data_IF_699050426052
#
_entry.id   IF_699050426052
#
_cell.length_a   1.000
_cell.length_b   1.000
_cell.length_c   1.000
_cell.angle_alpha   90.00
_cell.angle_beta   90.00
_cell.angle_gamma   90.00
#
_symmetry.space_group_name_H-M   'P 1'
#
loop_
_entity.id
_entity.type
_entity.pdbx_description
1 polymer ?
#
# COMPACT_ATOMS: atom_id res chain seq x y z
N UNK A 1 21.00 15.69 -33.53
CA UNK A 1 19.76 15.49 -33.84
C UNK A 1 18.56 16.42 -33.55
N UNK A 2 17.39 17.23 -34.08
CA UNK A 2 16.90 18.25 -33.51
C UNK A 2 15.75 17.61 -32.58
N UNK A 3 15.49 17.76 -32.02
CA UNK A 3 14.16 17.06 -30.90
C UNK A 3 12.87 18.28 -31.38
N UNK A 4 12.06 18.15 -31.99
CA UNK A 4 10.90 18.51 -31.77
C UNK A 4 9.82 17.71 -30.95
N UNK A 5 9.48 18.74 -30.12
CA UNK A 5 8.65 17.86 -28.51
C UNK A 5 7.49 18.86 -28.44
N UNK A 6 5.96 18.37 -27.69
CA UNK A 6 5.72 19.31 -27.20
C UNK A 6 5.64 19.54 -25.63
N UNK A 7 5.56 20.38 -25.09
CA UNK A 7 5.92 20.57 -23.96
C UNK A 7 4.34 20.60 -23.19
N UNK A 8 4.11 20.62 -22.16
CA UNK A 8 2.37 20.97 -21.60
C UNK A 8 2.64 21.31 -20.68
N UNK A 9 1.97 22.81 -20.64
CA UNK A 9 2.41 23.73 -19.14
C UNK A 9 1.01 24.62 -19.02
N UNK A 10 0.14 24.04 -17.76
CA UNK A 10 -1.07 24.22 -17.91
C UNK A 10 -2.20 23.23 -18.55
N UNK A 11 -2.84 23.95 -19.21
CA UNK A 11 -4.27 23.69 -20.38
C UNK A 11 -3.33 23.76 -21.87
N UNK A 12 -2.13 24.15 -21.60
CA UNK A 12 -1.40 25.12 -22.97
C UNK A 12 -0.49 24.02 -23.55
N UNK A 13 -0.14 23.67 -25.01
CA UNK A 13 0.77 23.09 -25.37
C UNK A 13 1.76 23.76 -26.15
N UNK A 14 2.77 24.20 -25.34
CA UNK A 14 3.96 24.81 -26.00
C UNK A 14 4.91 23.62 -27.34
N UNK A 15 5.10 24.64 -28.14
CA UNK A 15 6.52 23.51 -29.47
C UNK A 15 7.73 23.59 -28.27
N UNK A 16 8.58 23.01 -27.77
CA UNK A 16 9.49 22.91 -27.25
C UNK A 16 10.74 22.41 -28.29
N UNK A 17 11.57 23.10 -29.00
CA UNK A 17 12.86 23.23 -29.33
C UNK A 17 14.06 22.82 -28.99
N UNK A 18 14.56 21.65 -28.89
CA UNK A 18 15.94 21.02 -28.31
C UNK A 18 16.38 20.91 -29.22
N UNK A 19 18.23 21.39 -29.50
CA UNK A 19 18.91 20.87 -30.35
C UNK A 19 20.22 20.20 -29.12
N UNK A 20 20.60 19.00 -29.23
CA UNK A 20 21.57 18.26 -28.76
C UNK A 20 22.97 19.09 -29.87
N UNK A 21 23.79 19.81 -29.29
CA UNK A 21 25.03 19.40 -29.68
C UNK A 21 25.73 18.79 -29.37
N UNK A 22 26.32 17.69 -29.72
CA UNK A 22 27.35 16.63 -29.56
C UNK A 22 26.82 15.23 -29.09
N UNK A 23 25.48 14.97 -29.37
CA UNK A 23 24.47 13.67 -29.21
C UNK A 23 24.83 13.02 -28.22
N UNK A 24 24.51 14.07 -26.90
CA UNK A 24 24.62 13.23 -25.48
C UNK A 24 23.09 13.00 -25.16
N UNK A 25 22.58 11.79 -25.05
CA UNK A 25 21.16 11.46 -25.05
C UNK A 25 20.57 11.57 -24.04
N UNK A 26 21.09 11.87 -22.89
CA UNK A 26 21.24 11.86 -21.33
C UNK A 26 20.93 12.63 -20.59
N UNK A 27 20.61 14.03 -20.81
CA UNK A 27 19.44 14.85 -20.48
C UNK A 27 18.13 15.13 -21.07
N UNK A 28 17.85 13.99 -21.32
CA UNK A 28 16.60 13.74 -22.08
C UNK A 28 15.12 13.02 -21.14
N UNK A 29 15.98 12.62 -20.41
CA UNK A 29 15.14 11.56 -19.76
C UNK A 29 14.61 12.43 -18.23
N UNK A 30 15.79 13.26 -17.75
CA UNK A 30 15.37 14.06 -16.74
C UNK A 30 14.75 15.21 -16.65
N UNK A 31 14.97 16.28 -17.93
CA UNK A 31 13.88 16.90 -18.05
C UNK A 31 12.53 16.48 -18.39
N UNK A 32 12.20 15.52 -18.93
CA UNK A 32 10.92 15.26 -18.91
C UNK A 32 10.30 14.71 -17.73
N UNK A 33 10.88 13.54 -17.02
CA UNK A 33 10.42 13.12 -15.89
C UNK A 33 10.26 14.18 -14.27
N UNK A 34 11.38 15.48 -14.44
CA UNK A 34 11.07 16.68 -13.49
C UNK A 34 10.03 18.00 -14.20
N UNK A 35 9.44 17.54 -14.84
CA UNK A 35 8.23 18.42 -15.42
C UNK A 35 7.11 18.38 -15.58
N UNK A 36 6.91 16.74 -15.59
CA UNK A 36 5.47 16.44 -16.15
C UNK A 36 4.54 16.58 -14.87
N UNK A 37 4.58 16.51 -13.65
CA UNK A 37 3.36 16.71 -12.84
C UNK A 37 3.68 18.43 -11.97
N UNK A 38 4.05 19.29 -12.28
CA UNK A 38 4.13 20.76 -11.47
C UNK A 38 2.87 20.30 -10.36
N UNK A 39 1.76 19.52 -10.36
CA UNK A 39 0.52 19.84 -9.59
C UNK A 39 0.93 18.87 -8.43
N UNK A 40 0.38 19.49 -7.24
CA UNK A 40 -0.07 18.60 -5.99
C UNK A 40 -0.81 17.73 -6.53
N UNK A 41 -0.26 16.13 -6.24
CA UNK A 41 -1.23 15.25 -6.16
C UNK A 41 -1.18 13.93 -5.41
N UNK A 42 -1.50 12.83 -5.19
CA UNK A 42 -1.92 11.67 -4.38
C UNK A 42 -0.56 11.45 -3.80
N UNK A 43 -0.40 11.90 -2.24
CA UNK A 43 1.01 11.54 -1.69
C UNK A 43 0.29 10.59 -0.45
N UNK A 44 1.22 9.15 -0.40
CA UNK A 44 0.20 8.40 0.11
C UNK A 44 1.42 8.10 1.64
N UNK A 45 0.48 8.53 2.43
CA UNK A 45 1.86 8.15 4.12
C UNK A 45 1.51 6.81 4.66
N UNK A 46 1.94 6.10 5.55
CA UNK A 46 2.24 4.92 6.56
C UNK A 46 0.83 4.77 7.10
N UNK A 47 0.13 5.75 7.28
CA UNK A 47 -1.00 5.85 8.62
C UNK A 47 -2.32 5.67 7.48
N UNK A 48 -1.76 5.59 6.18
CA UNK A 48 -3.58 5.94 5.25
C UNK A 48 -3.50 7.24 4.68
N UNK A 49 -3.08 8.37 5.28
CA UNK A 49 -3.28 9.56 4.86
C UNK A 49 -2.56 9.58 3.56
N UNK A 50 -3.58 10.84 3.14
CA UNK A 50 -3.82 11.20 1.45
C UNK A 50 -3.63 12.28 1.35
N UNK A 51 -2.55 13.17 1.20
CA UNK A 51 -2.49 14.62 1.04
C UNK A 51 -2.15 14.91 -0.60
N UNK A 52 -2.31 16.33 -1.14
CA UNK A 52 -2.30 16.30 -2.25
C UNK A 52 -0.87 17.39 -1.98
N UNK A 53 0.51 16.61 -2.49
CA UNK A 53 1.41 17.38 -2.04
C UNK A 53 2.61 17.13 -3.61
N UNK A 54 3.61 18.35 -3.38
CA UNK A 54 4.34 17.93 -5.00
C UNK A 54 5.13 16.74 -4.87
N UNK A 55 5.27 16.21 -5.90
CA UNK A 55 5.97 14.70 -5.69
C UNK A 55 7.31 15.20 -4.55
N UNK A 56 8.32 16.44 -4.87
CA UNK A 56 9.39 16.66 -4.13
C UNK A 56 9.00 17.06 -2.10
N UNK A 57 8.03 16.85 -2.31
CA UNK A 57 7.28 17.64 -0.43
C UNK A 57 6.95 16.07 -0.42
N UNK A 58 6.75 15.67 -0.85
CA UNK A 58 5.95 13.97 -0.88
C UNK A 58 6.91 13.29 -0.21
N UNK A 59 7.77 12.86 -1.07
CA UNK A 59 9.45 12.40 -0.86
C UNK A 59 9.89 13.07 0.37
N UNK A 60 10.57 14.37 0.53
CA UNK A 60 10.89 14.47 1.73
C UNK A 60 9.85 14.87 3.00
N UNK A 61 8.27 14.33 3.16
CA UNK A 61 7.96 14.04 4.44
C UNK A 61 7.74 12.07 4.34
N UNK A 62 8.52 11.64 3.34
CA UNK A 62 8.69 10.46 3.86
C UNK A 62 7.57 9.83 3.34
N UNK A 63 6.50 10.10 2.52
CA UNK A 63 5.23 9.72 1.96
C UNK A 63 5.59 9.21 0.45
N UNK A 64 4.55 8.20 -0.02
CA UNK A 64 5.06 7.46 -1.77
C UNK A 64 4.51 8.47 -2.71
N UNK A 65 4.55 9.30 -3.77
CA UNK A 65 3.63 10.19 -4.63
C UNK A 65 3.15 8.84 -5.77
N UNK A 66 1.99 8.68 -6.01
CA UNK A 66 1.28 8.28 -6.84
C UNK A 66 0.82 8.93 -8.15
N UNK A 67 0.81 10.53 -8.19
CA UNK A 67 0.34 10.68 -9.39
C UNK A 67 -1.35 10.76 -8.92
N UNK A 68 -2.27 12.10 -10.15
CA UNK A 68 -3.07 12.53 -10.07
C UNK A 68 -4.57 11.12 -9.67
N UNK A 69 -5.67 11.14 -8.99
CA UNK A 69 -6.56 10.16 -9.22
C UNK A 69 -6.02 9.07 -8.87
N UNK A 70 -5.16 9.01 -8.23
CA UNK A 70 -4.59 7.61 -7.62
C UNK A 70 -5.21 7.67 -6.43
N UNK A 71 -6.23 6.82 -5.81
CA UNK A 71 -6.31 6.65 -3.77
C UNK A 71 -5.90 6.41 -3.24
N UNK A 72 -5.22 6.98 -2.31
CA UNK A 72 -4.27 5.56 -1.75
C UNK A 72 -4.50 4.45 -1.08
N UNK A 73 -5.86 4.76 -0.88
CA UNK A 73 -6.33 3.25 -0.64
C UNK A 73 -6.00 2.12 -0.98
N UNK A 74 -5.84 1.78 -2.47
CA UNK A 74 -5.44 1.20 -3.26
C UNK A 74 -3.75 1.19 -3.10
N UNK A 75 -3.27 2.06 -3.02
CA UNK A 75 -1.54 1.87 -2.35
C UNK A 75 -1.42 1.28 -0.92
N UNK A 76 -1.89 1.64 -0.10
CA UNK A 76 -1.91 1.08 1.33
C UNK A 76 -2.90 -0.28 1.18
N UNK A 77 -2.11 -1.20 1.67
CA UNK A 77 -3.28 -2.53 1.81
C UNK A 77 -3.93 -2.59 3.24
N UNK A 78 -3.79 -1.95 4.03
CA UNK A 78 -4.51 -1.65 5.00
C UNK A 78 -6.22 -0.82 4.85
N UNK A 79 -5.98 0.02 3.91
CA UNK A 79 -6.98 0.69 4.04
C UNK A 79 -8.15 -0.13 3.49
N UNK A 80 -8.44 -1.40 2.95
CA UNK A 80 -9.75 -2.89 2.92
C UNK A 80 -9.78 -3.05 3.90
N UNK A 81 -9.17 -2.99 5.13
CA UNK A 81 -9.26 -3.73 6.56
C UNK A 81 -9.65 -2.90 7.54
N UNK A 82 -11.51 -3.24 7.81
CA UNK A 82 -12.21 -2.86 9.16
C UNK A 82 -11.81 -2.65 10.14
N UNK A 83 -11.07 -4.36 10.79
CA UNK A 83 -11.08 -5.19 11.99
C UNK A 83 -10.52 -6.32 12.17
N UNK A 84 -9.40 -6.87 12.91
CA UNK A 84 -9.31 -7.57 13.21
C UNK A 84 -9.24 -8.56 14.78
N UNK A 85 -9.96 -9.62 14.62
CA UNK A 85 -10.29 -10.23 15.86
C UNK A 85 -9.96 -10.98 16.01
N UNK A 86 -9.00 -11.79 16.78
CA UNK A 86 -8.07 -12.68 17.77
C UNK A 86 -8.95 -13.44 19.21
N UNK A 87 -9.41 -14.69 18.71
CA UNK A 87 -10.02 -15.19 20.10
C UNK A 87 -9.13 -16.17 20.31
N UNK A 88 -8.74 -16.70 21.73
CA UNK A 88 -8.39 -18.17 21.73
C UNK A 88 -9.81 -18.74 22.45
N UNK A 89 -9.96 -19.97 22.53
CA UNK A 89 -11.22 -20.90 23.02
C UNK A 89 -10.34 -21.45 24.03
N UNK A 90 -11.56 -22.43 25.07
CA UNK A 90 -11.37 -23.43 26.35
C UNK A 90 -10.44 -24.67 25.08
N UNK A 91 -10.67 -24.60 24.42
CA UNK A 91 -10.03 -25.90 23.35
C UNK A 91 -8.69 -25.87 23.18
N UNK A 92 -7.90 -24.47 23.21
CA UNK A 92 -6.47 -24.05 22.76
C UNK A 92 -6.61 -23.77 21.65
N UNK A 93 -8.33 -23.47 20.99
CA UNK A 93 -8.17 -23.11 19.30
C UNK A 93 -8.64 -21.75 19.32
N UNK A 94 -7.46 -21.01 18.34
CA UNK A 94 -7.00 -19.83 18.04
C UNK A 94 -8.27 -19.66 17.05
N UNK A 95 -8.99 -18.77 17.04
CA UNK A 95 -9.76 -17.60 16.04
C UNK A 95 -8.98 -16.60 15.68
N UNK A 96 -8.89 -16.43 14.01
CA UNK A 96 -8.90 -14.89 13.79
C UNK A 96 -9.69 -14.57 12.80
N UNK A 97 -10.36 -13.34 12.90
CA UNK A 97 -10.99 -13.40 12.23
C UNK A 97 -10.63 -11.33 11.60
N UNK A 98 -10.14 -11.41 9.78
CA UNK A 98 -9.90 -10.19 9.48
C UNK A 98 -10.94 -9.79 8.71
N UNK A 99 -11.24 -9.05 8.99
CA UNK A 99 -12.37 -8.35 8.13
C UNK A 99 -12.67 -6.84 7.13
N UNK A 100 -13.24 -6.92 6.22
CA UNK A 100 -13.25 -5.81 5.06
C UNK A 100 -14.38 -4.68 5.04
N UNK A 101 -13.82 -4.03 4.53
CA UNK A 101 -14.52 -2.78 4.37
C UNK A 101 -15.66 -3.07 3.10
N UNK A 102 -14.95 -3.56 2.24
CA UNK A 102 -15.71 -3.28 0.85
C UNK A 102 -16.19 -5.03 1.02
N UNK A 103 -17.33 -5.24 -0.38
CA UNK A 103 -16.89 -6.45 -0.81
C UNK A 103 -16.28 -7.20 -1.46
N UNK A 104 -15.42 -7.19 -0.94
CA UNK A 104 -13.69 -7.60 -1.65
C UNK A 104 -13.47 -8.58 -2.83
N UNK A 105 -13.63 -8.14 -3.86
CA UNK A 105 -13.63 -9.72 -5.10
C UNK A 105 -12.97 -10.48 -4.50
N UNK A 106 -13.18 -11.36 -4.57
CA UNK A 106 -12.68 -12.66 -4.30
C UNK A 106 -11.31 -12.89 -5.32
N UNK A 107 -10.13 -13.34 -4.86
CA UNK A 107 -8.99 -13.78 -5.34
C UNK A 107 -7.51 -13.26 -4.55
N UNK A 108 -7.88 -12.47 -3.15
CA UNK A 108 -6.53 -11.80 -2.80
C UNK A 108 -6.33 -12.78 -1.50
N UNK A 109 -5.56 -12.99 -0.94
CA UNK A 109 -4.88 -13.61 0.55
C UNK A 109 -4.32 -12.56 1.43
N UNK A 110 -4.80 -13.14 2.44
CA UNK A 110 -3.74 -12.65 3.85
C UNK A 110 -3.08 -13.55 4.28
N UNK A 111 -1.67 -12.92 4.72
CA UNK A 111 -1.23 -13.40 5.77
C UNK A 111 -1.23 -13.58 7.38
N UNK A 112 -1.40 -14.53 8.16
CA UNK A 112 -1.18 -14.11 9.54
C UNK A 112 -0.11 -15.13 10.00
N UNK A 113 0.81 -14.49 11.09
CA UNK A 113 1.45 -14.75 11.98
C UNK A 113 0.70 -14.73 13.48
N UNK A 114 1.46 -16.52 13.55
CA UNK A 114 0.95 -17.37 15.22
C UNK A 114 2.38 -17.50 16.14
N UNK A 115 2.86 -16.53 17.00
CA UNK A 115 3.97 -16.61 17.07
C UNK A 115 5.15 -15.81 16.18
N UNK A 116 6.26 -16.56 16.59
CA UNK A 116 7.62 -16.30 15.68
C UNK A 116 7.43 -16.87 14.43
N UNK A 117 7.23 -18.49 14.49
CA UNK A 117 7.39 -19.43 13.21
C UNK A 117 6.32 -20.09 12.67
N UNK A 118 4.70 -19.85 13.07
CA UNK A 118 3.49 -20.52 12.23
C UNK A 118 3.21 -18.99 11.27
N UNK A 119 2.94 -19.12 9.77
CA UNK A 119 2.80 -18.85 9.31
C UNK A 119 1.29 -18.96 8.43
N UNK A 120 0.35 -18.04 8.09
CA UNK A 120 -0.84 -18.96 7.62
C UNK A 120 -1.31 -17.84 6.53
N UNK A 121 -1.16 -18.59 4.97
CA UNK A 121 -2.34 -17.99 3.98
C UNK A 121 -3.16 -18.16 3.64
N UNK A 122 -4.65 -17.25 4.02
CA UNK A 122 -5.99 -17.27 3.90
C UNK A 122 -6.70 -16.77 2.56
N UNK A 123 -7.30 -17.49 2.32
CA UNK A 123 -7.99 -16.72 0.94
C UNK A 123 -9.22 -15.56 1.51
N UNK A 124 -9.40 -14.69 1.27
CA UNK A 124 -10.51 -13.83 1.34
C UNK A 124 -11.87 -13.91 0.64
N UNK A 125 -12.97 -14.36 1.70
CA UNK A 125 -14.18 -15.06 1.27
C UNK A 125 -15.09 -13.81 1.61
N UNK A 126 -15.87 -13.09 0.43
CA UNK A 126 -16.72 -12.34 0.56
C UNK A 126 -16.11 -11.07 1.49
N UNK A 127 -16.59 -10.71 2.71
CA UNK A 127 -16.38 -9.41 3.47
C UNK A 127 -15.08 -9.96 4.29
N UNK A 128 -14.93 -11.78 4.71
CA UNK A 128 -13.71 -12.28 5.58
C UNK A 128 -12.76 -13.13 5.31
N UNK A 129 -11.60 -12.91 6.33
CA UNK A 129 -10.76 -13.81 5.80
C UNK A 129 -11.14 -14.46 7.37
N UNK A 130 -10.87 -15.83 7.42
CA UNK A 130 -11.30 -16.33 8.82
C UNK A 130 -9.98 -17.77 9.16
N UNK A 131 -9.05 -17.71 9.97
CA UNK A 131 -7.81 -18.90 10.51
C UNK A 131 -8.92 -19.40 11.77
N UNK A 132 -8.61 -20.34 11.86
CA UNK A 132 -9.26 -21.62 12.60
C UNK A 132 -8.00 -22.53 13.09
N UNK A 133 -7.31 -22.34 14.05
CA UNK A 133 -6.37 -23.28 13.99
C UNK A 133 -6.43 -23.79 15.36
N UNK A 134 -5.55 -25.15 16.65
CA UNK A 134 -5.73 -25.47 17.56
C UNK A 134 -4.44 -25.90 17.72
N UNK A 135 -4.58 -26.38 19.44
CA UNK A 135 -3.58 -27.01 20.20
C UNK A 135 -2.42 -26.01 20.92
N UNK A 136 -3.02 -24.74 20.56
CA UNK A 136 -2.24 -23.76 21.21
C UNK A 136 -2.06 -23.49 23.10
N UNK A 137 -1.16 -23.13 23.57
CA UNK A 137 -1.29 -23.70 25.14
C UNK A 137 -0.19 -21.71 25.57
N UNK A 138 -0.64 -21.22 26.37
CA UNK A 138 -0.49 -20.17 26.95
C UNK A 138 0.14 -18.55 26.51
N UNK A 139 0.11 -17.97 26.07
CA UNK A 139 0.62 -16.31 25.62
C UNK A 139 0.66 -16.75 23.99
N UNK A 140 0.12 -16.10 23.52
CA UNK A 140 0.31 -16.35 21.91
C UNK A 140 0.38 -14.75 21.21
N UNK A 141 1.31 -14.74 20.25
CA UNK A 141 0.93 -13.70 19.66
C UNK A 141 0.77 -13.63 18.20
N UNK A 142 -0.44 -13.28 17.96
CA UNK A 142 -1.10 -12.95 16.70
C UNK A 142 -0.89 -11.34 15.67
N UNK A 143 0.05 -11.88 14.67
CA UNK A 143 -0.13 -10.71 13.54
C UNK A 143 -0.63 -10.76 12.44
N UNK A 144 -0.83 -9.39 11.34
CA UNK A 144 -1.03 -9.94 10.12
C UNK A 144 0.36 -9.39 9.92
N UNK A 145 1.06 -10.26 9.03
CA UNK A 145 1.82 -10.11 8.13
C UNK A 145 1.50 -9.50 6.75
N UNK A 146 0.32 -10.14 6.03
CA UNK A 146 0.26 -9.38 4.96
C UNK A 146 -1.10 -8.73 4.90
N UNK A 147 -1.90 -7.79 4.65
CA UNK A 147 -0.64 -6.63 4.85
C UNK A 147 0.17 -6.38 6.18
N UNK A 148 1.50 -5.90 6.42
CA UNK A 148 2.05 -5.71 7.67
C UNK A 148 1.70 -4.62 8.17
N UNK A 149 1.97 -4.16 9.20
CA UNK A 149 1.32 -2.94 9.95
C UNK A 149 0.47 -2.17 10.17
N UNK A 150 -0.36 -3.10 9.59
CA UNK A 150 -2.17 -2.61 9.57
C UNK A 150 -3.04 -2.70 10.70
N UNK A 151 -2.30 -3.47 12.05
CA UNK A 151 -3.08 -3.78 13.14
C UNK A 151 -1.84 -3.99 14.16
N UNK A 152 -2.08 -3.47 15.25
CA UNK A 152 -1.16 -4.32 16.18
C UNK A 152 -1.40 -5.38 15.98
N UNK A 153 -0.02 -6.12 17.04
CA UNK A 153 -0.21 -8.06 17.27
C UNK A 153 -1.09 -7.77 18.28
N UNK A 154 -2.06 -8.69 18.16
CA UNK A 154 -3.10 -9.06 19.07
C UNK A 154 -2.00 -10.30 19.98
N UNK A 155 -2.04 -10.05 21.46
CA UNK A 155 -2.00 -10.94 22.46
C UNK A 155 -2.89 -12.04 23.10
N UNK A 156 -2.97 -13.27 22.50
CA UNK A 156 -3.98 -14.23 23.18
C UNK A 156 -3.86 -15.36 24.49
N UNK A 157 -4.20 -15.17 25.19
CA UNK A 157 -3.60 -16.17 26.33
C UNK A 157 -4.76 -17.60 25.97
N UNK A 158 -4.29 -18.79 25.73
CA UNK A 158 -4.73 -19.79 25.42
C UNK A 158 -4.68 -21.00 26.56
N UNK A 159 -5.46 -21.45 27.16
CA UNK A 159 -5.49 -22.53 28.18
C UNK A 159 -4.38 -23.65 28.08
#
# INVERSE_FOLDING_TARGET
GDYLGLGYGGDKVYPCYLSSQNGDTDVFTHVIEVGAEPRPAACCFNNGDCENLMRRDCIARGGDFKGKGVPCRLVYPCGFIKDVKTECTAAGTIKVQVKFMTKSKSGRTVKIGIGEELRYEINITGKKAKLIVCCFKGPQVVSLLDPEGCVEPQVVNCP
#
